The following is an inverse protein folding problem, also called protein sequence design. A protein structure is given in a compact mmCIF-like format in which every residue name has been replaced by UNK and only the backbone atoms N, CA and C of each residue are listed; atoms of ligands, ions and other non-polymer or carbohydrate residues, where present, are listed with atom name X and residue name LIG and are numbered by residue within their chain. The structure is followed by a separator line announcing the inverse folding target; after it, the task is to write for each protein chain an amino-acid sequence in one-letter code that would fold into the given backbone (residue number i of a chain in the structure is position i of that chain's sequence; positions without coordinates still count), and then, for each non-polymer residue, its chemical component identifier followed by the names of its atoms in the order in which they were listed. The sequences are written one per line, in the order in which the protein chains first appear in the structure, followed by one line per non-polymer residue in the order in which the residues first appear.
data_IF_173644949391
#
_entry.id   IF_173644949391
#
_cell.length_a   1.000
_cell.length_b   1.000
_cell.length_c   1.000
_cell.angle_alpha   90.00
_cell.angle_beta   90.00
_cell.angle_gamma   90.00
#
_symmetry.space_group_name_H-M   'P 1'
#
loop_
_entity.id
_entity.type
_entity.pdbx_description
1 polymer ?
#
# COMPACT_ATOMS: atom_id res chain seq x y z
N UNK A 1 -6.39 -6.72 3.85
CA UNK A 1 -6.33 -7.97 3.80
C UNK A 1 -4.81 -8.91 4.61
N UNK A 2 -4.81 -10.05 4.97
CA UNK A 2 -3.66 -10.62 5.61
C UNK A 2 -3.57 -12.24 5.06
N UNK A 3 -2.50 -12.68 4.52
CA UNK A 3 -2.82 -13.86 3.92
C UNK A 3 -1.28 -14.74 4.57
N UNK A 4 -1.46 -15.73 5.25
CA UNK A 4 -0.23 -16.04 6.18
C UNK A 4 0.25 -17.09 5.19
N UNK A 5 1.18 -17.52 4.73
CA UNK A 5 2.33 -17.91 3.98
C UNK A 5 3.02 -19.37 4.76
N UNK A 6 3.15 -20.40 4.35
CA UNK A 6 4.18 -21.02 4.81
C UNK A 6 5.31 -20.49 5.12
N UNK A 7 5.98 -20.91 6.29
CA UNK A 7 7.94 -20.43 5.87
C UNK A 7 7.38 -19.18 6.87
N UNK A 8 6.86 -18.78 7.99
CA UNK A 8 6.94 -17.55 8.47
C UNK A 8 6.68 -16.34 7.57
N UNK A 9 5.72 -16.04 6.38
CA UNK A 9 5.80 -15.29 5.47
C UNK A 9 4.05 -14.65 5.74
N UNK A 10 4.12 -13.19 5.53
CA UNK A 10 2.32 -13.50 4.92
C UNK A 10 2.30 -12.60 3.86
N UNK A 11 1.60 -12.24 3.00
CA UNK A 11 0.92 -11.08 2.54
C UNK A 11 0.26 -10.34 2.88
N UNK A 12 0.85 -9.00 2.58
CA UNK A 12 -0.30 -8.11 3.29
C UNK A 12 -0.96 -6.83 1.91
N UNK A 13 -2.40 -7.16 1.53
CA UNK A 13 -3.22 -6.40 1.16
C UNK A 13 -4.03 -5.10 1.15
N UNK A 14 -3.69 -4.17 0.66
CA UNK A 14 -4.54 -2.77 0.97
C UNK A 14 -4.85 -1.94 -0.56
N UNK A 15 -6.14 -2.05 -0.68
CA UNK A 15 -6.19 -1.15 -1.89
C UNK A 15 -6.05 0.68 -2.07
N UNK A 16 -5.59 0.89 -2.84
CA UNK A 16 -4.84 2.18 -3.23
C UNK A 16 -6.23 2.87 -3.45
N UNK A 17 -6.31 2.50 -4.84
CA UNK A 17 -7.51 2.89 -5.32
C UNK A 17 -8.52 2.06 -6.34
N UNK A 18 -9.55 2.37 -7.14
CA UNK A 18 -10.52 1.42 -7.53
C UNK A 18 -9.72 0.56 -8.60
N UNK A 19 -8.26 1.40 -9.17
CA UNK A 19 -7.26 0.36 -10.32
C UNK A 19 -6.08 -0.50 -9.92
N UNK A 20 -5.81 -0.16 -8.49
CA UNK A 20 -4.88 -0.33 -7.49
C UNK A 20 -4.72 -0.88 -6.37
N UNK A 21 -4.31 -1.63 -6.42
CA UNK A 21 -3.70 -2.37 -5.19
C UNK A 21 -2.55 -2.49 -4.33
N UNK A 22 -1.68 -2.67 -3.15
CA UNK A 22 -0.72 -3.06 -2.94
C UNK A 22 -0.55 -4.18 -2.09
N UNK A 23 0.51 -5.07 -2.31
CA UNK A 23 0.80 -6.88 -1.99
C UNK A 23 1.96 -6.34 -1.55
N UNK A 24 2.09 -6.39 -0.46
CA UNK A 24 3.54 -6.56 0.53
C UNK A 24 3.65 -7.69 0.60
N UNK A 25 5.04 -8.49 0.55
CA UNK A 25 6.02 -9.53 1.48
C UNK A 25 5.99 -9.43 2.56
N UNK A 26 5.75 -9.91 3.86
CA UNK A 26 6.52 -9.57 4.85
C UNK A 26 6.61 -10.85 5.75
N UNK A 27 7.91 -10.74 6.87
CA UNK A 27 7.28 -11.73 7.74
C UNK A 27 6.84 -11.69 8.85
N UNK A 28 6.60 -12.78 9.33
CA UNK A 28 5.09 -12.90 10.43
C UNK A 28 5.84 -12.24 11.48
N UNK A 29 6.72 -12.00 12.12
CA UNK A 29 7.02 -11.21 13.48
C UNK A 29 6.73 -9.93 12.87
N UNK A 30 7.11 -8.80 11.53
CA UNK A 30 6.78 -7.88 11.63
C UNK A 30 5.06 -6.99 11.40
N UNK A 31 4.32 -8.26 11.25
CA UNK A 31 2.86 -8.41 11.68
C UNK A 31 2.77 -8.34 13.29
N UNK A 32 3.97 -8.25 14.42
CA UNK A 32 3.21 -7.91 15.39
C UNK A 32 3.31 -6.41 15.86
N UNK A 33 3.93 -5.39 14.90
CA UNK A 33 3.75 -4.02 14.52
C UNK A 33 2.71 -3.63 14.10
N UNK A 34 1.51 -4.26 13.49
CA UNK A 34 0.75 -3.65 12.64
C UNK A 34 0.36 -2.12 12.50
N UNK A 35 -0.11 -2.08 13.48
CA UNK A 35 -0.41 -0.35 13.80
C UNK A 35 0.66 0.80 13.07
N UNK A 36 1.74 0.31 13.52
CA UNK A 36 2.95 1.30 12.49
C UNK A 36 2.98 0.92 11.13
N UNK A 37 2.84 -0.25 10.55
CA UNK A 37 2.71 -0.72 9.10
C UNK A 37 1.62 0.03 8.22
N UNK A 38 0.46 -0.07 9.22
CA UNK A 38 -0.85 0.79 8.84
C UNK A 38 -0.82 1.74 8.40
N UNK A 39 0.13 2.56 9.79
CA UNK A 39 0.43 4.68 9.69
C UNK A 39 1.06 4.51 8.17
N UNK A 40 2.01 3.54 7.84
CA UNK A 40 3.10 4.32 7.15
C UNK A 40 2.10 3.98 5.24
N UNK A 41 1.45 2.74 5.63
CA UNK A 41 0.65 2.09 4.77
C UNK A 41 -0.02 3.16 3.98
N UNK A 42 -1.18 3.84 4.92
CA UNK A 42 -2.03 4.76 4.51
C UNK A 42 -0.89 6.03 4.13
N UNK A 43 -0.15 6.58 4.87
CA UNK A 43 1.09 7.56 4.39
C UNK A 43 1.68 7.61 2.71
N UNK A 44 1.78 6.25 2.40
CA UNK A 44 1.89 5.46 1.15
C UNK A 44 0.75 6.17 0.25
N UNK A 45 -0.33 5.70 0.68
CA UNK A 45 -1.56 6.06 0.18
C UNK A 45 -1.71 6.81 -0.23
N UNK A 46 -1.65 7.95 0.50
CA UNK A 46 -1.96 9.05 0.41
C UNK A 46 -0.73 10.07 -0.59
N UNK A 47 0.28 9.40 -0.73
CA UNK A 47 1.37 10.16 -1.33
C UNK A 47 1.12 9.94 -2.81
N UNK A 48 0.63 8.77 -2.99
CA UNK A 48 0.49 8.18 -4.21
C UNK A 48 -0.68 8.41 -4.98
N UNK A 49 -1.73 9.06 -4.22
CA UNK A 49 -3.13 9.79 -4.59
C UNK A 49 -2.53 11.10 -4.95
N UNK A 50 -2.13 11.61 -4.62
CA UNK A 50 -1.57 12.80 -4.30
C UNK A 50 -0.70 13.16 -6.00
N UNK A 51 -0.14 12.21 -6.22
CA UNK A 51 0.86 12.05 -6.96
C UNK A 51 0.08 11.88 -8.54
N UNK A 52 -0.90 11.18 -7.99
CA UNK A 52 -1.85 10.65 -9.27
C UNK A 52 -2.95 12.34 -9.46
N UNK A 53 -3.31 12.87 -8.52
CA UNK A 53 -3.69 14.06 -8.98
C UNK A 53 -3.15 14.99 -9.35
N UNK A 54 -1.90 15.62 -9.09
CA UNK A 54 -0.63 16.15 -9.58
C UNK A 54 -0.51 16.13 -11.29
N UNK A 55 -0.27 14.20 -11.66
CA UNK A 55 -0.11 14.18 -12.80
C UNK A 55 -1.04 14.58 -13.78
N UNK A 56 -2.16 14.41 -13.56
CA UNK A 56 -3.58 14.78 -13.85
C UNK A 56 -3.45 16.39 -14.16
N UNK A 57 -2.86 17.38 -12.80
CA UNK A 57 -2.92 18.68 -13.42
C UNK A 57 -1.82 19.24 -14.15
N UNK A 58 -0.61 18.56 -14.33
CA UNK A 58 0.37 19.11 -14.90
C UNK A 58 0.39 18.57 -16.58
N UNK A 59 -0.66 17.79 -16.95
CA UNK A 59 -0.33 17.28 -18.60
C UNK A 59 -1.49 18.68 -18.89
N UNK A 60 -0.36 19.06 -20.31
CA UNK A 60 -1.09 20.46 -20.91
C UNK A 60 -1.95 19.32 -21.72
N UNK A 61 -3.34 19.58 -21.76
CA UNK A 61 -3.76 19.89 -23.59
C UNK A 61 -3.07 19.25 -24.34
N UNK A 62 -2.48 18.87 -25.21
CA UNK A 62 -2.14 18.70 -26.62
C UNK A 62 -2.93 18.73 -27.46
#
# INVERSE_FOLDING_TARGET
SIVKLTGGRALYLKEINRHLALICVLREEALTKQAIIEYNVNQLKKSILELFRLTHLTSPVA
#
